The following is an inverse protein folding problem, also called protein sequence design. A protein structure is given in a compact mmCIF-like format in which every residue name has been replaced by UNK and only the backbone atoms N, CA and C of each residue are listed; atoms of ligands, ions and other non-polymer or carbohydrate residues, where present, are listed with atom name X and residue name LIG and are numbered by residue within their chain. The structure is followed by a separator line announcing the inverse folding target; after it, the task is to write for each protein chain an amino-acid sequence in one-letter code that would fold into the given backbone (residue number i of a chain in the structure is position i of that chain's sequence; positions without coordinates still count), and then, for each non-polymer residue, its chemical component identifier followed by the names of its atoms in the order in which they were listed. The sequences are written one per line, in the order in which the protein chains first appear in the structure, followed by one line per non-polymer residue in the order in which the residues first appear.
data_IF_170713623319
#
_entry.id   IF_170713623319
#
_cell.length_a   1.000
_cell.length_b   1.000
_cell.length_c   1.000
_cell.angle_alpha   90.00
_cell.angle_beta   90.00
_cell.angle_gamma   90.00
#
_symmetry.space_group_name_H-M   'P 1'
#
loop_
_entity.id
_entity.type
_entity.pdbx_description
1 polymer ?
#
# COMPACT_ATOMS: atom_id res chain seq x y z
N UNK A 1 -34.70 -54.05 29.17
CA UNK A 1 -34.68 -52.35 28.53
C UNK A 1 -32.98 -52.16 27.97
N UNK A 2 -32.62 -52.48 27.14
CA UNK A 2 -31.38 -52.11 26.36
C UNK A 2 -31.29 -50.85 25.93
N UNK A 3 -30.67 -49.81 26.25
CA UNK A 3 -30.05 -48.86 25.92
C UNK A 3 -29.58 -48.84 24.60
N UNK A 4 -30.28 -47.87 23.50
CA UNK A 4 -29.31 -47.89 22.82
C UNK A 4 -29.01 -46.45 22.25
N UNK A 5 -27.19 -46.36 23.03
CA UNK A 5 -26.51 -45.17 22.43
C UNK A 5 -26.53 -45.01 21.00
N UNK A 6 -27.51 -43.77 20.65
CA UNK A 6 -26.96 -43.06 19.31
C UNK A 6 -25.76 -42.25 19.51
N UNK A 7 -24.63 -42.34 19.26
CA UNK A 7 -23.57 -41.92 19.09
C UNK A 7 -23.77 -41.45 17.47
N UNK A 8 -23.68 -39.78 17.71
CA UNK A 8 -24.02 -38.58 16.97
C UNK A 8 -21.91 -38.44 16.40
N UNK A 9 -21.89 -39.15 15.01
CA UNK A 9 -20.88 -38.87 14.35
C UNK A 9 -21.07 -36.98 14.24
N UNK A 10 -20.42 -36.44 14.66
CA UNK A 10 -20.19 -34.64 14.03
C UNK A 10 -19.19 -35.10 12.80
N UNK A 11 -19.94 -34.97 11.84
CA UNK A 11 -19.23 -34.99 10.65
C UNK A 11 -18.10 -33.77 10.46
N UNK A 12 -16.79 -34.14 10.16
CA UNK A 12 -16.51 -32.67 10.15
C UNK A 12 -16.74 -31.15 9.49
N UNK A 13 -16.81 -30.39 9.72
CA UNK A 13 -17.54 -29.35 8.43
C UNK A 13 -16.65 -29.29 7.36
N UNK A 14 -17.39 -29.94 6.84
CA UNK A 14 -16.47 -30.08 5.12
C UNK A 14 -16.00 -29.45 4.36
N UNK A 15 -14.79 -29.89 3.85
CA UNK A 15 -13.90 -29.43 3.27
C UNK A 15 -14.22 -29.20 1.83
N UNK A 16 -14.35 -28.03 1.65
CA UNK A 16 -14.94 -27.47 0.26
C UNK A 16 -13.71 -27.90 -0.87
N UNK A 17 -14.20 -28.68 -1.64
CA UNK A 17 -13.28 -29.43 -2.47
C UNK A 17 -13.24 -28.01 -3.35
N UNK A 18 -12.30 -27.74 -4.52
CA UNK A 18 -12.15 -27.06 -5.79
C UNK A 18 -11.83 -27.47 -6.93
N UNK A 19 -12.48 -27.20 -7.95
CA UNK A 19 -11.73 -27.51 -8.92
C UNK A 19 -11.56 -26.92 -10.27
N UNK A 20 -10.32 -26.21 -10.42
CA UNK A 20 -9.98 -25.32 -11.66
C UNK A 20 -9.48 -26.06 -12.57
N UNK A 21 -10.07 -25.79 -14.04
CA UNK A 21 -10.13 -25.79 -14.80
C UNK A 21 -10.27 -24.71 -16.22
N UNK A 22 -8.69 -24.85 -17.01
CA UNK A 22 -8.48 -23.87 -17.91
C UNK A 22 -8.00 -24.56 -19.06
N UNK A 23 -7.56 -23.05 -19.93
CA UNK A 23 -7.18 -23.15 -21.39
C UNK A 23 -5.74 -22.39 -21.22
N UNK A 24 -4.68 -22.48 -21.94
CA UNK A 24 -3.05 -22.27 -21.40
C UNK A 24 -3.31 -21.50 -23.07
N UNK A 25 -2.26 -20.73 -22.92
CA UNK A 25 -1.79 -19.81 -24.31
C UNK A 25 -1.02 -20.90 -25.50
N UNK A 26 -0.91 -20.73 -26.69
CA UNK A 26 0.01 -21.48 -27.50
C UNK A 26 1.41 -21.79 -26.59
N UNK A 27 2.27 -22.91 -26.60
CA UNK A 27 3.05 -23.41 -25.99
C UNK A 27 3.40 -22.86 -24.98
N UNK A 28 3.00 -23.02 -23.80
CA UNK A 28 2.97 -23.14 -22.51
C UNK A 28 2.64 -24.52 -22.22
N UNK A 29 3.99 -24.98 -21.68
CA UNK A 29 4.09 -26.30 -21.19
C UNK A 29 3.58 -26.79 -19.79
N UNK A 30 3.56 -25.87 -19.15
CA UNK A 30 3.23 -25.83 -17.23
C UNK A 30 2.56 -24.89 -16.94
N UNK A 31 1.56 -24.91 -16.01
CA UNK A 31 0.77 -23.65 -15.39
C UNK A 31 1.10 -23.97 -13.98
N UNK A 32 0.94 -22.68 -13.26
CA UNK A 32 1.02 -22.54 -11.94
C UNK A 32 -0.49 -22.22 -11.06
N UNK A 33 -0.05 -22.33 -9.77
CA UNK A 33 -1.36 -21.68 -9.35
C UNK A 33 -0.97 -22.00 -7.76
N UNK A 34 -0.91 -20.38 -7.45
CA UNK A 34 -0.24 -20.05 -5.88
C UNK A 34 -1.06 -19.47 -4.94
N UNK A 35 -1.74 -20.32 -3.87
CA UNK A 35 -2.45 -19.80 -2.55
C UNK A 35 -1.93 -18.66 -1.74
N UNK A 36 -2.74 -17.82 -1.92
CA UNK A 36 -2.27 -16.22 -1.42
C UNK A 36 -2.69 -16.16 -0.03
N UNK A 37 -2.84 -17.29 1.06
CA UNK A 37 -2.95 -17.79 1.94
C UNK A 37 -2.33 -18.69 2.37
N UNK A 38 -1.65 -19.06 2.63
CA UNK A 38 -0.24 -20.25 3.02
C UNK A 38 0.78 -20.29 2.11
N UNK A 39 0.31 -19.52 0.86
CA UNK A 39 2.05 -18.79 0.31
C UNK A 39 2.40 -20.33 -0.44
N UNK A 40 1.78 -21.33 -0.94
CA UNK A 40 2.22 -22.55 -1.17
C UNK A 40 1.80 -22.18 -2.63
N UNK A 41 2.77 -22.92 -3.71
CA UNK A 41 2.62 -23.14 -5.28
C UNK A 41 2.54 -24.65 -5.50
N UNK A 42 1.63 -25.17 -6.22
CA UNK A 42 1.35 -25.88 -7.04
C UNK A 42 1.10 -25.69 -8.67
N UNK A 43 1.87 -26.92 -9.24
CA UNK A 43 1.66 -27.03 -10.50
C UNK A 43 1.63 -27.89 -11.49
N UNK A 44 0.88 -27.97 -12.51
CA UNK A 44 0.12 -29.04 -13.25
C UNK A 44 1.20 -28.85 -15.34
N UNK A 45 1.27 -29.60 -15.50
CA UNK A 45 1.46 -30.21 -17.08
C UNK A 45 0.42 -29.58 -17.89
N UNK A 46 0.48 -29.06 -18.94
CA UNK A 46 -1.00 -28.94 -19.76
C UNK A 46 -0.49 -29.79 -20.98
N UNK A 47 -2.14 -30.16 -20.94
CA UNK A 47 -2.41 -31.15 -21.87
C UNK A 47 -2.88 -30.66 -23.05
N UNK A 48 -3.07 -31.06 -24.42
CA UNK A 48 -3.70 -30.57 -25.60
C UNK A 48 -4.31 -29.09 -25.25
N UNK A 49 -3.60 -28.05 -24.48
CA UNK A 49 -3.71 -26.62 -24.30
C UNK A 49 -4.51 -26.78 -23.20
N UNK A 50 -4.88 -27.71 -22.06
CA UNK A 50 -6.09 -27.58 -21.28
C UNK A 50 -4.78 -27.81 -19.33
N UNK A 51 -5.29 -27.13 -18.92
CA UNK A 51 -5.01 -28.01 -17.61
C UNK A 51 -6.21 -27.91 -16.24
N UNK A 52 -5.79 -28.51 -15.25
CA UNK A 52 -6.56 -28.85 -14.20
C UNK A 52 -6.08 -29.16 -12.38
N UNK A 53 -6.10 -28.32 -11.52
CA UNK A 53 -5.82 -28.46 -10.40
C UNK A 53 -7.30 -28.99 -9.74
N UNK A 54 -7.15 -29.89 -8.77
CA UNK A 54 -8.27 -30.03 -7.96
C UNK A 54 -7.61 -29.97 -6.54
N UNK A 55 -8.14 -30.03 -5.50
CA UNK A 55 -8.12 -30.28 -4.31
C UNK A 55 -9.38 -29.60 -3.17
N UNK A 56 -8.56 -29.92 -2.02
CA UNK A 56 -9.39 -29.15 -0.88
C UNK A 56 -9.20 -28.45 -0.10
N UNK A 57 -9.85 -26.95 0.06
CA UNK A 57 -9.11 -25.76 0.83
C UNK A 57 -9.43 -25.22 1.85
N UNK A 58 -10.36 -26.43 2.79
CA UNK A 58 -10.82 -26.25 3.74
C UNK A 58 -11.57 -24.95 4.42
N UNK A 59 -12.32 -24.12 2.89
CA UNK A 59 -13.05 -22.79 3.14
C UNK A 59 -12.89 -22.33 1.91
N UNK A 60 -13.28 -21.23 1.51
CA UNK A 60 -12.78 -20.18 0.04
C UNK A 60 -11.67 -20.11 0.01
N UNK A 61 -10.70 -19.59 -0.88
CA UNK A 61 -9.35 -19.00 -0.61
C UNK A 61 -8.97 -18.13 -1.70
N UNK A 62 -8.43 -17.23 -1.62
CA UNK A 62 -7.84 -16.33 -2.84
C UNK A 62 -6.72 -17.05 -3.31
N UNK A 63 -6.45 -17.47 -4.85
CA UNK A 63 -5.39 -17.38 -5.64
C UNK A 63 -4.84 -16.97 -6.27
N UNK A 64 -3.88 -17.23 -7.28
CA UNK A 64 -3.38 -17.04 -8.53
C UNK A 64 -3.25 -17.83 -9.59
N UNK A 65 -3.82 -17.62 -10.80
CA UNK A 65 -3.28 -19.26 -11.90
C UNK A 65 -2.35 -18.49 -12.84
N UNK A 66 -0.81 -19.10 -13.31
CA UNK A 66 -0.34 -18.31 -13.38
C UNK A 66 0.68 -19.05 -14.51
N UNK A 67 1.33 -17.92 -15.55
CA UNK A 67 2.53 -18.90 -16.60
C UNK A 67 3.67 -18.42 -16.32
N UNK A 68 4.92 -18.66 -16.95
CA UNK A 68 6.27 -18.50 -16.78
C UNK A 68 6.45 -16.96 -17.31
N UNK A 69 5.15 -17.17 -18.82
CA UNK A 69 5.62 -16.06 -19.43
C UNK A 69 4.55 -14.89 -19.45
N UNK A 70 4.14 -14.49 -17.84
CA UNK A 70 3.64 -13.60 -17.67
C UNK A 70 2.31 -13.50 -17.44
N UNK A 71 1.04 -14.50 -18.18
CA UNK A 71 -0.19 -14.24 -17.87
C UNK A 71 -0.37 -14.72 -16.12
N UNK A 72 -1.50 -13.60 -15.73
CA UNK A 72 -2.08 -14.11 -14.37
C UNK A 72 -3.53 -13.80 -14.31
N UNK A 73 -4.08 -15.16 -13.40
CA UNK A 73 -5.45 -14.52 -13.36
C UNK A 73 -5.76 -15.04 -12.23
N UNK A 74 -6.25 -13.97 -11.37
CA UNK A 74 -6.74 -14.17 -9.92
C UNK A 74 -8.40 -14.70 -9.95
N UNK A 75 -8.20 -15.81 -8.75
CA UNK A 75 -8.91 -16.68 -8.60
C UNK A 75 -9.82 -16.97 -6.92
N UNK A 76 -10.97 -16.87 -6.95
CA UNK A 76 -11.68 -17.50 -5.73
C UNK A 76 -11.63 -19.15 -5.87
N UNK A 77 -10.88 -19.77 -5.14
CA UNK A 77 -11.02 -21.37 -5.09
C UNK A 77 -12.63 -21.48 -4.02
N UNK A 78 -13.69 -21.88 -4.73
CA UNK A 78 -15.09 -22.10 -4.50
C UNK A 78 -15.58 -23.29 -5.75
N UNK A 79 -15.36 -23.86 -5.27
CA UNK A 79 -16.20 -25.21 -6.41
C UNK A 79 -15.47 -25.62 -7.51
N UNK A 80 -16.01 -25.41 -8.87
CA UNK A 80 -15.78 -25.49 -9.93
C UNK A 80 -15.77 -24.09 -10.66
N UNK A 81 -14.14 -23.77 -11.19
CA UNK A 81 -13.66 -22.66 -11.71
C UNK A 81 -13.43 -22.61 -13.02
N UNK A 82 -13.56 -21.97 -13.95
CA UNK A 82 -12.93 -21.84 -15.27
C UNK A 82 -11.94 -20.94 -15.43
N UNK A 83 -10.71 -21.16 -15.66
CA UNK A 83 -9.88 -20.05 -16.23
C UNK A 83 -9.27 -19.94 -17.64
N UNK A 84 -9.35 -18.93 -18.20
CA UNK A 84 -8.89 -18.50 -19.15
C UNK A 84 -7.89 -17.54 -19.34
N UNK A 85 -6.24 -18.28 -19.63
CA UNK A 85 -4.97 -17.43 -18.97
C UNK A 85 -4.86 -16.79 -20.54
N UNK A 86 -5.78 -17.13 -21.37
CA UNK A 86 -5.28 -16.05 -22.83
C UNK A 86 -6.18 -14.37 -22.77
N UNK A 87 -7.35 -15.03 -22.31
CA UNK A 87 -8.50 -14.18 -22.25
C UNK A 87 -8.47 -13.38 -20.99
N UNK A 88 -7.55 -14.36 -20.02
CA UNK A 88 -7.41 -13.00 -18.39
C UNK A 88 -8.50 -13.26 -17.29
N UNK A 89 -9.42 -14.31 -17.58
CA UNK A 89 -10.67 -14.85 -17.15
C UNK A 89 -10.46 -16.05 -16.34
N UNK A 90 -11.25 -15.77 -15.19
CA UNK A 90 -12.30 -16.82 -14.42
C UNK A 90 -13.62 -16.51 -14.15
N UNK A 91 -14.02 -17.83 -14.44
CA UNK A 91 -15.80 -17.97 -14.56
C UNK A 91 -15.97 -19.37 -13.57
N UNK A 92 -17.45 -18.89 -14.17
CA UNK A 92 -18.36 -20.68 -13.46
C UNK A 92 -18.80 -20.47 -11.28
N UNK A 93 -18.22 -19.75 -10.72
CA UNK A 93 -19.04 -18.84 -9.58
C UNK A 93 -19.17 -17.28 -9.45
N UNK A 94 -19.99 -17.33 -8.64
CA UNK A 94 -20.87 -15.50 -8.21
C UNK A 94 -18.98 -14.39 -8.09
N UNK A 95 -18.43 -15.39 -7.12
CA UNK A 95 -17.40 -14.43 -6.89
C UNK A 95 -16.18 -14.35 -8.13
N UNK A 96 -16.00 -15.35 -8.66
CA UNK A 96 -15.15 -15.43 -9.91
C UNK A 96 -15.74 -14.58 -11.31
N UNK A 97 -17.15 -14.80 -11.35
CA UNK A 97 -17.43 -13.98 -12.42
C UNK A 97 -17.66 -12.33 -12.34
N UNK A 98 -17.64 -12.15 -11.23
CA UNK A 98 -17.95 -11.04 -10.26
C UNK A 98 -16.20 -10.32 -10.58
N UNK A 99 -14.76 -10.85 -10.20
CA UNK A 99 -13.77 -10.70 -10.14
C UNK A 99 -13.40 -10.04 -11.22
N UNK A 100 -13.77 -11.34 -12.49
CA UNK A 100 -13.52 -10.89 -14.32
C UNK A 100 -14.06 -9.73 -14.25
N UNK A 101 -15.52 -9.53 -14.63
CA UNK A 101 -16.07 -8.41 -14.04
C UNK A 101 -15.49 -7.20 -14.05
N UNK A 102 -14.76 -7.17 -12.67
CA UNK A 102 -13.71 -5.84 -11.89
C UNK A 102 -13.27 -5.59 -12.72
N UNK A 103 -12.23 -6.92 -13.29
CA UNK A 103 -11.26 -6.62 -13.75
C UNK A 103 -10.91 -5.89 -15.13
N UNK A 104 -12.13 -6.62 -15.79
CA UNK A 104 -12.21 -5.69 -16.87
C UNK A 104 -12.51 -4.38 -16.74
N UNK A 105 -13.25 -3.80 -16.19
CA UNK A 105 -13.90 -2.73 -16.14
C UNK A 105 -12.84 -1.90 -15.39
N UNK A 106 -11.64 -2.41 -14.75
CA UNK A 106 -10.50 -1.65 -14.40
C UNK A 106 -9.25 -1.50 -15.63
N UNK A 107 -9.37 -2.72 -16.28
CA UNK A 107 -8.41 -2.49 -17.55
C UNK A 107 -8.53 -1.45 -18.30
N UNK A 108 -9.78 -1.27 -18.31
CA UNK A 108 -10.15 0.14 -19.37
C UNK A 108 -9.10 1.30 -18.54
N UNK A 109 -9.40 1.64 -17.46
CA UNK A 109 -8.60 2.60 -16.82
C UNK A 109 -6.98 2.50 -17.00
N UNK A 110 -6.48 1.41 -16.36
CA UNK A 110 -5.09 1.19 -17.08
C UNK A 110 -4.82 1.49 -18.16
N UNK A 111 -5.43 0.92 -19.23
CA UNK A 111 -5.16 1.78 -20.66
C UNK A 111 -4.92 2.67 -21.30
N UNK A 112 -6.21 3.44 -20.10
CA UNK A 112 -6.28 5.00 -20.26
C UNK A 112 -4.54 5.82 -19.20
N UNK A 113 -4.14 5.08 -18.44
CA UNK A 113 -3.24 5.46 -18.12
C UNK A 113 -1.85 5.23 -18.51
N UNK A 114 -2.18 4.01 -19.27
CA UNK A 114 -0.77 3.57 -19.97
C UNK A 114 -0.95 5.28 -21.44
N UNK A 115 -2.12 5.36 -21.93
CA UNK A 115 -2.23 6.30 -22.98
C UNK A 115 -1.80 7.67 -22.53
N UNK A 116 -1.97 8.05 -21.30
CA UNK A 116 -1.77 9.18 -20.63
C UNK A 116 -0.07 9.38 -20.53
N UNK A 117 0.81 8.27 -20.11
CA UNK A 117 1.86 8.51 -19.64
C UNK A 117 2.86 8.10 -21.11
N UNK A 118 2.01 7.88 -22.18
CA UNK A 118 2.89 7.82 -23.80
C UNK A 118 3.65 8.68 -24.26
N UNK A 119 2.99 9.97 -24.19
CA UNK A 119 4.14 11.04 -24.57
C UNK A 119 5.22 11.31 -23.78
N UNK A 120 5.21 10.92 -22.58
CA UNK A 120 6.22 11.47 -21.56
C UNK A 120 7.57 10.25 -21.78
N UNK A 121 7.17 8.78 -22.05
CA UNK A 121 8.25 7.43 -22.50
C UNK A 121 8.31 8.10 -23.81
N UNK A 122 7.76 8.67 -24.59
CA UNK A 122 8.66 9.14 -26.24
C UNK A 122 9.09 10.28 -26.14
N UNK A 123 9.37 11.15 -25.20
CA UNK A 123 10.30 12.34 -25.33
C UNK A 123 11.37 11.89 -24.85
N UNK A 124 11.27 10.88 -23.27
CA UNK A 124 12.23 10.24 -22.74
C UNK A 124 13.09 9.23 -23.30
N UNK A 125 12.50 8.42 -23.96
CA UNK A 125 13.16 7.54 -25.08
C UNK A 125 14.42 8.03 -26.34
N UNK A 126 13.25 9.24 -26.85
CA UNK A 126 13.98 10.50 -27.84
C UNK A 126 15.56 11.33 -27.15
N UNK A 127 15.72 11.14 -26.19
CA UNK A 127 16.30 11.85 -25.26
C UNK A 127 15.81 13.28 -25.02
N UNK A 128 14.91 13.51 -25.18
CA UNK A 128 14.22 14.71 -25.46
C UNK A 128 13.88 15.65 -23.76
N UNK A 129 14.17 16.76 -23.31
CA UNK A 129 13.00 17.34 -22.31
C UNK A 129 11.60 17.24 -22.37
N UNK A 130 11.28 16.95 -21.47
CA UNK A 130 9.56 17.05 -21.27
C UNK A 130 9.32 18.29 -20.53
N UNK A 131 8.19 19.14 -21.28
CA UNK A 131 7.93 20.58 -21.20
C UNK A 131 7.62 20.54 -20.17
N UNK A 132 7.34 21.57 -19.14
CA UNK A 132 6.58 21.41 -17.52
C UNK A 132 5.09 21.48 -18.15
N UNK A 133 4.52 22.13 -19.00
CA UNK A 133 2.88 22.28 -19.04
C UNK A 133 2.75 20.71 -19.46
N UNK A 134 3.54 19.82 -20.49
CA UNK A 134 3.04 18.77 -20.62
C UNK A 134 2.80 17.67 -19.27
N UNK A 135 4.16 18.05 -17.92
CA UNK A 135 4.04 17.34 -17.23
C UNK A 135 2.94 17.34 -16.33
N UNK A 136 2.45 19.10 -16.07
CA UNK A 136 1.07 19.46 -15.60
C UNK A 136 0.35 18.93 -16.08
N UNK A 137 -0.11 18.55 -17.31
CA UNK A 137 -1.32 17.88 -17.97
C UNK A 137 -1.49 16.19 -17.65
N UNK A 138 -0.36 15.96 -17.33
CA UNK A 138 -0.06 14.24 -17.44
C UNK A 138 -0.39 13.90 -15.96
N UNK A 139 0.01 15.18 -15.01
CA UNK A 139 -0.01 14.72 -13.70
C UNK A 139 -1.77 14.95 -13.55
N UNK A 140 -2.25 15.64 -13.97
CA UNK A 140 -3.52 16.02 -13.67
C UNK A 140 -4.65 15.28 -13.95
N UNK A 141 -4.45 14.65 -15.44
CA UNK A 141 -4.68 13.16 -15.70
C UNK A 141 -4.61 11.92 -15.32
N UNK A 142 -3.33 11.91 -14.55
CA UNK A 142 -3.50 10.39 -14.17
C UNK A 142 -4.07 10.64 -12.91
N UNK A 143 -4.30 11.67 -11.93
CA UNK A 143 -4.56 11.98 -10.48
C UNK A 143 -6.37 11.56 -11.00
N UNK A 144 -6.58 12.28 -11.81
CA UNK A 144 -8.08 12.58 -12.31
C UNK A 144 -8.32 10.40 -12.66
N UNK A 145 -7.44 9.39 -13.18
CA UNK A 145 -7.68 8.02 -12.96
C UNK A 145 -7.57 7.71 -12.22
N UNK A 146 -6.65 7.98 -11.45
CA UNK A 146 -6.50 7.49 -10.17
C UNK A 146 -7.77 7.61 -8.93
N UNK A 147 -8.17 8.80 -9.21
CA UNK A 147 -9.17 8.77 -8.28
C UNK A 147 -10.28 8.19 -9.01
N UNK A 148 -10.66 8.03 -10.02
CA UNK A 148 -12.00 6.67 -10.70
C UNK A 148 -11.50 5.41 -10.46
N UNK A 149 -10.26 4.79 -10.16
CA UNK A 149 -10.19 3.32 -9.80
C UNK A 149 -9.89 3.36 -8.61
N UNK A 150 -9.43 4.57 -7.21
CA UNK A 150 -10.27 4.55 -6.34
C UNK A 150 -11.26 4.15 -5.78
N UNK A 151 -12.32 4.99 -6.42
CA UNK A 151 -13.53 5.36 -6.65
C UNK A 151 -14.10 3.71 -6.65
N UNK A 152 -13.89 3.38 -7.82
CA UNK A 152 -14.02 1.76 -7.99
C UNK A 152 -13.74 0.89 -6.88
N UNK A 153 -12.66 0.48 -6.88
CA UNK A 153 -12.31 -0.32 -5.71
C UNK A 153 -13.22 0.15 -4.02
N UNK A 154 -13.44 1.15 -4.02
CA UNK A 154 -14.10 1.71 -2.70
C UNK A 154 -15.32 0.85 -2.46
N UNK A 155 -15.72 1.33 -3.94
CA UNK A 155 -17.22 0.44 -4.42
C UNK A 155 -17.55 -0.45 -3.76
N UNK A 156 -16.80 -1.50 -4.75
CA UNK A 156 -16.38 -3.07 -4.77
C UNK A 156 -16.38 -3.60 -3.59
N UNK A 157 -15.20 -3.05 -2.74
CA UNK A 157 -14.97 -3.81 -1.26
C UNK A 157 -16.27 -3.37 -0.38
N UNK A 158 -17.35 -1.77 -0.33
CA UNK A 158 -18.39 -1.91 0.16
C UNK A 158 -19.21 -2.83 -0.07
N UNK A 159 -19.50 -2.71 -1.38
CA UNK A 159 -20.45 -3.74 -2.26
C UNK A 159 -20.85 -5.21 -1.80
N UNK A 160 -19.64 -5.72 -1.29
CA UNK A 160 -19.16 -7.30 -1.17
C UNK A 160 -18.46 -7.07 0.22
N UNK A 161 -19.42 -7.07 1.14
CA UNK A 161 -18.34 -7.41 2.63
C UNK A 161 -17.95 -8.45 2.78
N UNK A 162 -18.84 -9.53 2.51
CA UNK A 162 -19.07 -11.35 2.45
C UNK A 162 -17.97 -11.81 1.56
N UNK A 163 -17.85 -11.17 0.50
CA UNK A 163 -16.74 -11.95 -0.76
C UNK A 163 -15.24 -11.67 -0.48
N UNK A 164 -14.84 -12.72 -1.07
CA UNK A 164 -13.13 -12.76 -1.16
C UNK A 164 -12.76 -11.84 -2.09
N UNK A 165 -12.99 -11.76 -3.32
CA UNK A 165 -12.46 -11.21 -4.35
C UNK A 165 -12.36 -9.67 -4.36
N UNK A 166 -13.11 -8.62 -3.47
CA UNK A 166 -11.97 -7.30 -3.19
C UNK A 166 -11.17 -7.51 -2.71
N UNK A 167 -10.58 -8.48 -1.43
CA UNK A 167 -8.83 -8.36 -1.50
C UNK A 167 -8.07 -8.12 -2.25
N UNK A 168 -7.99 -8.65 -4.03
CA UNK A 168 -7.41 -8.74 -4.82
C UNK A 168 -7.25 -7.24 -5.43
N UNK A 169 -8.59 -6.30 -5.46
CA UNK A 169 -8.51 -5.11 -6.05
C UNK A 169 -7.98 -4.28 -4.93
N UNK A 170 -8.50 -4.15 -3.89
CA UNK A 170 -7.52 -3.87 -2.58
C UNK A 170 -6.58 -3.23 -2.22
N UNK A 171 -6.13 -4.82 -2.28
CA UNK A 171 -4.00 -5.09 -2.09
C UNK A 171 -3.58 -4.61 -3.20
N UNK A 172 -4.32 -4.38 -4.47
CA UNK A 172 -3.69 -3.48 -5.33
C UNK A 172 -3.38 -2.51 -5.84
N UNK A 173 -4.10 -1.60 -5.21
CA UNK A 173 -4.79 -0.25 -5.45
C UNK A 173 -4.94 0.34 -3.72
N UNK A 174 -4.65 -0.14 -2.51
CA UNK A 174 -4.56 0.40 -1.50
C UNK A 174 -3.40 1.50 -1.21
N UNK A 175 -2.43 1.29 -2.02
CA UNK A 175 -1.01 2.62 -1.82
C UNK A 175 -1.56 3.30 -2.51
N UNK A 176 -2.15 3.89 -3.48
CA UNK A 176 -2.69 5.01 -4.18
C UNK A 176 -4.03 5.44 -3.79
N UNK A 177 -5.07 4.66 -2.39
CA UNK A 177 -5.99 5.26 -1.89
C UNK A 177 -6.00 6.26 -1.18
N UNK A 178 -6.46 7.44 -1.13
CA UNK A 178 -6.52 7.81 0.11
C UNK A 178 -6.75 7.26 1.78
N UNK A 179 -5.80 7.38 2.48
CA UNK A 179 -5.47 7.07 3.50
C UNK A 179 -7.02 6.52 4.42
N UNK A 180 -7.44 7.51 4.73
CA UNK A 180 -9.23 7.58 4.93
C UNK A 180 -10.12 6.91 4.60
N UNK A 181 -9.98 6.41 2.85
CA UNK A 181 -10.91 5.68 2.57
C UNK A 181 -10.38 3.84 2.96
N UNK A 182 -9.15 4.04 2.92
CA UNK A 182 -9.01 2.35 3.33
C UNK A 182 -9.08 2.04 4.55
N UNK A 183 -8.75 2.98 5.58
CA UNK A 183 -9.20 2.86 6.96
C UNK A 183 -10.77 2.13 7.04
N UNK A 184 -11.71 3.08 6.37
CA UNK A 184 -13.05 3.17 6.43
C UNK A 184 -13.39 1.73 6.06
N UNK A 185 -13.09 0.92 4.94
CA UNK A 185 -13.05 -0.39 4.77
C UNK A 185 -13.01 -1.46 5.42
N UNK A 186 -11.28 -1.15 5.95
CA UNK A 186 -10.97 -1.72 7.40
C UNK A 186 -11.53 -1.89 8.62
N UNK A 187 -12.21 -0.77 8.79
CA UNK A 187 -13.06 -0.71 10.12
C UNK A 187 -13.98 -1.22 10.02
N UNK A 188 -14.76 -1.35 8.55
CA UNK A 188 -15.81 -1.97 8.35
C UNK A 188 -15.86 -3.84 8.50
N UNK A 189 -14.33 -4.05 8.55
CA UNK A 189 -14.11 -5.69 8.88
C UNK A 189 -15.09 -6.54 8.13
N UNK A 190 -14.73 -6.65 6.63
CA UNK A 190 -15.79 -6.97 6.00
C UNK A 190 -14.60 -8.92 5.87
N UNK A 191 -15.52 -9.79 5.35
CA UNK A 191 -14.52 -11.06 5.26
C UNK A 191 -12.91 -10.79 4.67
N UNK A 192 -13.12 -10.68 3.50
CA UNK A 192 -11.61 -10.55 2.71
C UNK A 192 -10.74 -9.46 3.84
N UNK A 193 -11.05 -8.99 4.74
CA UNK A 193 -9.84 -8.41 5.65
C UNK A 193 -9.59 -9.36 6.91
N UNK A 194 -10.05 -10.54 6.60
CA UNK A 194 -9.82 -11.33 7.78
C UNK A 194 -8.75 -12.26 7.30
N UNK A 195 -8.17 -12.35 5.79
CA UNK A 195 -7.21 -12.99 4.95
C UNK A 195 -5.94 -12.81 5.44
N UNK A 196 -4.70 -13.69 5.85
CA UNK A 196 -3.37 -13.18 5.71
C UNK A 196 -3.10 -12.88 4.70
N UNK A 197 -3.17 -12.46 3.39
CA UNK A 197 -3.16 -12.12 2.55
C UNK A 197 -3.32 -10.14 2.87
N UNK A 198 -4.27 -9.83 3.56
CA UNK A 198 -4.50 -8.49 3.97
C UNK A 198 -3.87 -8.35 5.21
N UNK A 199 -3.17 -9.06 5.60
CA UNK A 199 -2.37 -8.64 6.87
C UNK A 199 -1.42 -7.41 7.00
N UNK A 200 -0.55 -7.29 5.98
CA UNK A 200 -0.13 -6.26 5.70
C UNK A 200 -0.38 -4.94 5.70
N UNK A 201 -1.39 -5.02 4.80
CA UNK A 201 -2.70 -3.60 5.41
C UNK A 201 -3.11 -3.16 6.45
N UNK A 202 -3.28 -4.46 7.16
CA UNK A 202 -3.92 -4.34 8.65
C UNK A 202 -3.23 -3.65 9.81
N UNK A 203 -2.15 -3.94 9.64
CA UNK A 203 -0.79 -3.23 10.20
C UNK A 203 -0.70 -2.32 9.61
N UNK A 204 -0.45 -2.01 8.28
CA UNK A 204 -0.65 -0.37 7.98
C UNK A 204 -1.51 0.84 8.34
N UNK A 205 -2.77 -0.28 8.32
CA UNK A 205 -4.08 0.50 8.72
C UNK A 205 -3.64 1.26 10.18
N UNK A 206 -3.02 0.54 11.21
CA UNK A 206 -2.90 0.95 12.79
C UNK A 206 -1.45 1.94 12.49
N UNK A 207 -0.82 2.01 12.11
CA UNK A 207 0.17 3.15 12.03
C UNK A 207 -0.63 4.21 11.35
N UNK A 208 -1.52 3.72 10.37
CA UNK A 208 -2.19 5.37 9.83
C UNK A 208 -3.00 5.98 10.39
N UNK A 209 -3.48 5.09 11.41
CA UNK A 209 -4.51 5.92 13.21
C UNK A 209 -4.14 6.52 13.30
N UNK A 210 -2.54 7.12 13.63
CA UNK A 210 -1.94 7.54 14.46
C UNK A 210 -1.54 8.53 13.92
N UNK A 211 -1.60 8.84 12.54
CA UNK A 211 -1.35 9.92 11.79
C UNK A 211 -2.42 10.90 11.22
N UNK A 212 -3.65 10.50 11.49
CA UNK A 212 -4.88 11.37 11.29
C UNK A 212 -4.86 12.64 12.11
N UNK A 213 -5.64 13.40 12.31
CA UNK A 213 -5.67 14.97 12.58
C UNK A 213 -6.33 14.48 13.85
N UNK A 214 -5.90 15.36 14.98
CA UNK A 214 -6.07 14.70 16.21
C UNK A 214 -6.06 13.62 16.98
N UNK A 215 -5.05 13.10 15.95
CA UNK A 215 -4.44 11.41 16.93
C UNK A 215 -3.51 11.90 18.04
N UNK A 216 -2.78 11.81 19.47
CA UNK A 216 -1.81 11.96 20.00
C UNK A 216 -0.82 11.25 19.19
N UNK A 217 0.10 11.64 19.06
CA UNK A 217 1.63 11.77 18.63
C UNK A 217 2.13 9.77 19.54
N UNK A 218 2.65 9.67 18.95
CA UNK A 218 3.28 8.37 19.33
C UNK A 218 4.70 8.05 19.66
N UNK A 219 5.00 8.22 20.70
CA UNK A 219 6.47 7.83 21.11
C UNK A 219 7.51 6.92 20.37
N UNK A 220 8.66 7.48 20.20
CA UNK A 220 9.20 6.81 19.02
C UNK A 220 11.23 6.72 20.06
N UNK A 221 11.60 5.48 20.40
CA UNK A 221 13.45 5.62 20.64
C UNK A 221 14.39 5.12 19.57
N UNK A 222 15.01 6.70 19.07
CA UNK A 222 15.93 6.05 18.07
C UNK A 222 17.05 7.34 18.46
N UNK A 223 18.50 6.59 18.17
CA UNK A 223 19.35 7.42 18.54
C UNK A 223 19.98 8.69 17.14
N UNK A 224 20.51 9.89 18.13
CA UNK A 224 20.53 11.17 17.13
C UNK A 224 21.99 10.95 16.29
N UNK A 225 22.36 11.88 15.55
CA UNK A 225 23.21 11.99 15.23
C UNK A 225 25.21 11.64 16.24
N UNK A 226 24.98 12.37 17.37
CA UNK A 226 25.94 11.99 17.83
C UNK A 226 25.82 10.17 18.32
N UNK A 227 24.77 9.51 18.45
CA UNK A 227 24.47 8.30 18.81
C UNK A 227 23.80 8.15 19.84
N UNK A 228 23.43 9.38 20.24
CA UNK A 228 22.92 9.29 22.37
C UNK A 228 21.43 8.64 21.62
N UNK A 229 20.61 7.99 22.43
CA UNK A 229 19.36 7.51 22.54
C UNK A 229 18.43 8.56 22.91
N UNK A 230 17.55 8.87 21.47
CA UNK A 230 16.34 10.08 22.31
C UNK A 230 15.41 9.65 22.18
N UNK A 231 13.95 10.24 22.80
CA UNK A 231 12.94 9.88 22.72
C UNK A 231 11.96 11.21 21.47
N UNK A 232 11.24 11.33 21.05
CA UNK A 232 10.51 11.96 19.67
C UNK A 232 9.81 13.23 21.11
N UNK A 233 9.54 12.14 22.14
CA UNK A 233 8.70 13.04 23.03
C UNK A 233 9.66 14.22 23.71
N UNK A 234 11.26 14.71 23.52
CA UNK A 234 11.57 15.28 24.26
C UNK A 234 11.68 16.49 23.06
N UNK A 235 11.28 16.20 21.96
CA UNK A 235 10.83 17.76 20.93
C UNK A 235 9.56 17.95 20.75
N UNK A 236 8.43 16.66 20.99
CA UNK A 236 6.75 17.15 20.65
C UNK A 236 6.67 17.25 21.44
N UNK A 237 5.41 18.01 22.19
CA UNK A 237 4.44 18.31 22.68
C UNK A 237 5.03 19.58 24.17
N UNK A 238 5.75 20.04 23.77
CA UNK A 238 6.55 20.88 24.42
C UNK A 238 6.32 22.96 24.35
N UNK A 239 5.05 22.87 23.67
CA UNK A 239 5.10 24.34 23.26
C UNK A 239 4.63 24.91 21.65
N UNK A 240 5.49 23.42 21.02
CA UNK A 240 5.96 24.38 19.83
C UNK A 240 5.22 23.60 18.72
N UNK A 241 4.85 23.87 17.50
CA UNK A 241 4.85 22.89 16.50
C UNK A 241 6.09 22.29 15.97
N UNK A 242 5.53 21.12 15.67
CA UNK A 242 7.00 20.10 15.30
C UNK A 242 6.71 19.62 13.66
N UNK A 243 7.44 19.36 12.85
CA UNK A 243 7.68 18.55 11.82
C UNK A 243 8.29 17.47 11.97
N UNK A 244 7.89 16.29 12.07
CA UNK A 244 7.98 14.74 12.16
C UNK A 244 8.51 14.61 10.06
N UNK A 245 9.45 14.48 10.14
CA UNK A 245 10.26 14.94 8.85
C UNK A 245 10.64 12.84 8.41
N UNK A 246 9.86 12.34 7.97
CA UNK A 246 10.73 10.95 7.08
C UNK A 246 11.31 10.94 5.82
N UNK A 247 12.48 10.82 5.80
CA UNK A 247 13.25 11.18 5.18
C UNK A 247 14.49 9.78 4.75
N UNK A 248 15.42 9.69 4.06
CA UNK A 248 16.33 9.42 3.90
C UNK A 248 17.32 10.04 2.82
N UNK A 249 19.06 9.84 2.97
CA UNK A 249 19.73 10.17 1.89
C UNK A 249 19.57 9.65 0.95
N UNK A 250 18.97 8.45 0.50
CA UNK A 250 18.76 8.37 -0.67
C UNK A 250 17.84 8.32 -1.28
N UNK A 251 17.28 8.48 -0.89
CA UNK A 251 15.76 9.18 -1.04
C UNK A 251 15.54 10.26 -2.20
N UNK A 252 15.44 10.27 -3.72
CA UNK A 252 15.44 11.91 -4.91
C UNK A 252 14.76 13.33 -4.33
N UNK A 253 13.31 12.24 -4.01
CA UNK A 253 12.30 13.18 -3.90
C UNK A 253 12.30 13.80 -2.36
N UNK A 254 12.78 13.10 -1.55
CA UNK A 254 12.65 14.11 0.12
C UNK A 254 14.03 14.89 -0.18
N UNK A 255 14.76 15.08 -1.04
CA UNK A 255 17.01 15.69 -0.89
C UNK A 255 15.67 16.99 -2.01
N UNK A 256 15.26 17.33 -2.90
CA UNK A 256 14.04 17.84 -3.92
C UNK A 256 13.05 18.97 -2.57
N UNK A 257 12.81 18.15 -1.51
CA UNK A 257 11.81 18.96 -0.96
C UNK A 257 12.90 19.73 0.26
N UNK A 258 13.78 19.25 0.82
CA UNK A 258 14.70 20.26 1.51
C UNK A 258 15.27 21.38 1.53
N UNK A 259 15.18 22.23 0.42
CA UNK A 259 15.07 23.57 0.25
C UNK A 259 13.70 24.19 0.75
N UNK A 260 12.49 23.88 0.51
CA UNK A 260 11.21 24.46 1.08
C UNK A 260 11.43 24.18 2.46
N UNK A 261 11.46 22.88 3.03
CA UNK A 261 11.27 22.63 4.28
C UNK A 261 13.05 23.59 4.99
N UNK A 262 13.92 23.79 4.33
CA UNK A 262 14.57 24.66 5.23
C UNK A 262 14.23 25.77 5.06
N UNK A 263 13.57 27.00 4.19
CA UNK A 263 12.92 28.15 4.12
C UNK A 263 11.65 28.22 5.23
N UNK A 264 10.68 27.13 5.28
CA UNK A 264 9.91 27.04 6.35
C UNK A 264 10.45 27.09 7.82
N UNK A 265 11.60 26.48 7.82
CA UNK A 265 12.18 26.04 9.05
C UNK A 265 12.60 27.59 9.78
N UNK A 266 13.95 28.34 8.41
CA UNK A 266 14.38 29.84 8.78
C UNK A 266 13.27 30.63 8.94
N UNK A 267 12.00 30.83 8.60
CA UNK A 267 11.04 31.24 8.98
C UNK A 267 10.25 31.39 9.92
N UNK A 268 9.87 30.26 10.46
CA UNK A 268 8.72 30.12 11.50
C UNK A 268 9.50 29.48 12.72
N UNK A 269 10.83 29.12 13.24
CA UNK A 269 11.41 28.68 14.13
C UNK A 269 11.42 29.30 15.24
N UNK A 270 12.16 30.69 14.98
CA UNK A 270 11.95 31.82 16.23
C UNK A 270 10.53 31.85 16.39
N UNK A 271 9.36 31.62 15.81
CA UNK A 271 8.06 31.83 16.29
C UNK A 271 7.42 30.47 16.51
N UNK A 272 8.26 29.74 17.25
CA UNK A 272 7.41 28.47 18.24
C UNK A 272 7.40 27.20 16.77
N UNK A 273 8.07 27.30 15.93
CA UNK A 273 8.31 25.61 15.11
C UNK A 273 9.48 25.16 15.04
N UNK A 274 9.67 23.91 14.49
CA UNK A 274 10.87 23.24 14.90
C UNK A 274 10.47 22.01 14.20
N UNK A 275 11.71 20.92 13.65
CA UNK A 275 11.77 20.02 13.06
C UNK A 275 12.52 18.79 13.53
N UNK A 276 11.91 17.64 13.16
CA UNK A 276 13.18 16.37 13.95
C UNK A 276 12.38 15.24 12.27
N UNK A 277 13.91 15.27 11.71
CA UNK A 277 13.75 14.66 11.31
C UNK A 277 13.99 13.13 11.32
N UNK A 278 13.34 11.85 10.95
CA UNK A 278 13.53 10.73 11.01
C UNK A 278 13.85 9.54 9.87
N UNK A 279 15.20 9.47 9.84
CA UNK A 279 15.67 8.60 8.90
C UNK A 279 15.12 7.66 9.03
N UNK A 280 15.48 7.22 7.38
CA UNK A 280 15.03 5.37 6.95
C UNK A 280 16.33 5.11 6.26
N UNK A 281 17.65 5.47 6.31
CA UNK A 281 19.01 5.01 6.03
C UNK A 281 19.03 3.54 6.68
N UNK A 282 20.34 3.35 6.09
CA UNK A 282 20.83 1.69 6.81
C UNK A 282 22.37 2.19 6.96
N UNK A 283 23.21 3.41 6.44
CA UNK A 283 24.08 3.56 6.07
C UNK A 283 24.50 4.86 7.06
N UNK A 284 24.65 4.92 8.66
CA UNK A 284 25.07 5.93 9.50
C UNK A 284 26.04 7.11 8.24
N UNK A 285 27.08 6.76 7.49
CA UNK A 285 27.87 7.59 6.85
C UNK A 285 27.47 8.24 6.07
N UNK A 286 26.34 7.66 5.21
CA UNK A 286 25.28 8.34 3.91
C UNK A 286 24.76 9.04 4.54
N UNK A 287 23.87 8.60 5.50
CA UNK A 287 23.13 9.72 6.46
C UNK A 287 23.57 10.85 6.78
N UNK A 288 24.38 10.74 7.78
CA UNK A 288 25.39 12.21 8.31
C UNK A 288 26.05 13.25 7.20
N UNK A 289 26.67 12.50 6.31
CA UNK A 289 26.92 12.90 4.87
C UNK A 289 25.89 14.04 4.38
N UNK A 290 24.93 13.28 4.11
CA UNK A 290 23.48 13.80 3.74
C UNK A 290 22.88 15.58 4.65
N UNK A 291 22.90 15.16 5.83
CA UNK A 291 22.62 16.17 6.57
C UNK A 291 23.61 17.19 6.22
N UNK A 292 25.41 16.74 6.58
CA UNK A 292 26.32 18.22 6.43
C UNK A 292 26.19 18.69 5.08
N UNK A 293 25.78 17.85 3.67
CA UNK A 293 25.82 18.64 2.75
C UNK A 293 24.51 19.15 1.93
N UNK A 294 23.33 19.33 2.70
CA UNK A 294 22.50 19.81 2.69
C UNK A 294 22.28 21.15 3.86
N UNK A 295 23.01 20.52 4.95
CA UNK A 295 23.03 21.97 5.76
C UNK A 295 21.60 21.47 6.62
N UNK A 296 21.55 20.73 7.20
CA UNK A 296 20.20 20.58 7.77
C UNK A 296 20.60 20.75 9.43
N UNK A 297 19.73 21.72 9.87
CA UNK A 297 20.50 22.25 11.19
C UNK A 297 19.29 22.00 12.58
N UNK A 298 18.33 21.42 11.88
CA UNK A 298 17.42 20.50 12.93
C UNK A 298 17.69 19.48 13.96
N UNK A 299 16.80 18.35 14.77
CA UNK A 299 17.06 17.82 15.24
C UNK A 299 16.77 16.21 13.96
N UNK A 300 17.60 15.23 14.29
CA UNK A 300 17.82 14.14 13.67
C UNK A 300 18.03 12.88 13.91
N UNK A 301 17.49 11.92 13.90
CA UNK A 301 16.91 10.74 14.72
C UNK A 301 16.88 9.34 13.45
N UNK A 302 17.97 8.51 14.00
CA UNK A 302 17.96 7.28 12.78
C UNK A 302 18.26 5.81 14.01
N UNK A 303 17.54 4.94 13.57
CA UNK A 303 17.35 3.57 13.98
C UNK A 303 18.48 2.18 12.69
N UNK A 304 19.16 3.52 11.80
CA UNK A 304 19.58 2.84 10.64
C UNK A 304 18.82 1.06 10.20
N UNK A 305 17.66 0.94 10.32
CA UNK A 305 16.76 -0.25 9.99
C UNK A 305 16.11 0.21 8.81
N UNK A 306 16.56 1.04 8.17
CA UNK A 306 15.56 1.52 6.84
C UNK A 306 14.12 1.29 6.60
N UNK A 307 13.78 0.27 5.63
CA UNK A 307 12.06 0.36 5.85
C UNK A 307 11.47 -0.47 7.27
N UNK A 308 12.73 -1.19 7.99
CA UNK A 308 12.32 -1.89 9.32
C UNK A 308 12.30 -0.44 10.41
N UNK A 309 12.52 0.45 10.74
CA UNK A 309 12.65 1.63 11.29
C UNK A 309 11.59 1.76 12.34
N UNK A 310 12.24 1.85 13.69
CA UNK A 310 10.63 2.03 14.63
C UNK A 310 10.03 3.04 14.47
N UNK A 311 10.43 4.16 13.99
CA UNK A 311 9.70 5.46 13.62
C UNK A 311 8.42 4.90 12.43
N UNK A 312 9.30 4.50 11.14
CA UNK A 312 8.29 4.17 9.92
C UNK A 312 6.93 2.86 10.30
N UNK A 313 7.44 1.94 11.09
CA UNK A 313 6.64 0.88 11.40
C UNK A 313 5.54 1.20 12.11
N UNK A 314 5.85 2.41 13.46
CA UNK A 314 4.86 2.77 14.68
C UNK A 314 3.97 3.83 14.02
N UNK A 315 4.38 4.64 12.61
CA UNK A 315 3.05 5.08 11.75
C UNK A 315 2.56 4.80 10.49
N UNK A 316 3.15 3.45 10.32
CA UNK A 316 2.89 2.93 8.90
C UNK A 316 3.10 3.50 7.78
N UNK A 317 4.42 4.38 7.59
CA UNK A 317 5.19 5.18 6.84
C UNK A 317 5.72 3.61 5.87
N UNK A 318 5.18 3.82 4.74
CA UNK A 318 5.47 2.46 3.53
C UNK A 318 6.06 3.31 2.38
N UNK A 319 6.04 5.23 2.26
CA UNK A 319 6.68 5.50 1.50
C UNK A 319 7.16 7.14 1.76
N UNK A 320 8.24 7.37 1.28
CA UNK A 320 8.93 8.36 1.70
C UNK A 320 9.21 9.69 0.09
N UNK A 321 9.21 10.82 0.67
CA UNK A 321 9.04 11.76 1.60
C UNK A 321 7.63 11.70 2.22
N UNK A 322 7.32 11.38 4.13
CA UNK A 322 6.06 11.70 4.36
C UNK A 322 6.19 12.60 5.64
N UNK A 323 5.53 13.23 6.10
CA UNK A 323 5.82 14.29 6.83
C UNK A 323 4.43 14.40 8.09
N UNK A 324 4.50 14.38 9.38
CA UNK A 324 3.70 14.40 10.25
C UNK A 324 3.58 15.96 11.19
N UNK A 325 2.73 17.11 11.08
CA UNK A 325 2.70 18.47 11.36
C UNK A 325 1.97 18.05 13.03
N UNK A 326 2.98 18.03 14.46
CA UNK A 326 2.24 17.86 15.45
C UNK A 326 2.34 19.34 16.34
N UNK A 327 0.94 19.70 16.49
CA UNK A 327 0.56 20.92 17.31
C UNK A 327 1.63 21.23 18.79
N UNK A 328 1.25 21.77 19.39
CA UNK A 328 1.51 22.26 21.25
C UNK A 328 1.47 21.28 22.17
N UNK A 329 0.35 20.69 21.69
CA UNK A 329 -0.08 19.79 22.70
C UNK A 329 -0.18 18.17 22.27
N UNK A 330 0.93 17.71 21.46
CA UNK A 330 1.15 16.32 21.24
C UNK A 330 -0.11 16.24 19.97
N UNK A 331 -0.86 16.68 19.52
CA UNK A 331 -1.65 16.32 18.40
C UNK A 331 -1.24 16.61 16.91
N UNK A 332 -1.41 15.55 16.00
CA UNK A 332 -1.41 15.35 14.40
C UNK A 332 -2.28 16.85 14.08
N UNK A 333 -1.76 17.60 13.74
CA UNK A 333 -2.26 18.57 13.33
C UNK A 333 -2.76 18.31 11.42
N UNK A 334 -1.83 17.81 10.36
CA UNK A 334 -1.58 17.21 9.42
C UNK A 334 -1.05 16.20 9.16
N UNK A 335 -1.00 15.79 8.04
CA UNK A 335 0.59 14.44 7.73
C UNK A 335 0.02 14.99 6.13
N UNK A 336 1.53 14.67 5.58
CA UNK A 336 1.43 14.30 4.10
C UNK A 336 1.88 15.98 3.44
N UNK A 337 2.12 16.85 4.31
CA UNK A 337 2.10 18.34 3.91
C UNK A 337 3.67 18.43 2.90
N UNK A 338 3.74 19.41 1.82
CA UNK A 338 5.44 19.35 1.03
C UNK A 338 4.98 20.38 0.34
N UNK A 339 6.40 21.01 -0.04
CA UNK A 339 6.44 22.12 -1.01
C UNK A 339 5.18 23.44 -0.55
N UNK A 340 4.51 23.55 -0.85
CA UNK A 340 3.16 24.98 -0.83
C UNK A 340 2.24 25.05 0.22
N UNK A 341 2.03 23.37 0.05
CA UNK A 341 0.79 22.75 1.11
C UNK A 341 1.14 23.00 2.42
N UNK A 342 2.62 22.43 2.91
CA UNK A 342 3.39 22.96 4.37
C UNK A 342 3.19 24.56 4.28
N UNK A 343 4.24 25.08 3.95
CA UNK A 343 4.25 27.22 3.63
C UNK A 343 2.90 27.49 4.33
N UNK A 344 1.75 27.13 2.90
CA UNK A 344 0.25 27.56 3.32
C UNK A 344 0.09 27.05 4.53
N UNK A 345 0.03 25.66 5.11
CA UNK A 345 -0.69 25.48 6.67
C UNK A 345 0.31 26.28 7.58
N UNK A 346 2.16 26.48 7.30
CA UNK A 346 2.13 26.96 8.82
C UNK A 346 2.34 28.54 8.89
N UNK A 347 1.68 29.22 7.90
CA UNK A 347 1.35 30.45 7.34
C UNK A 347 0.02 30.65 7.89
N UNK A 348 -1.04 29.71 7.94
CA UNK A 348 -2.42 29.81 8.63
C UNK A 348 -2.15 29.80 10.40
N UNK A 349 -0.91 28.84 10.93
CA UNK A 349 -0.68 28.67 11.92
C UNK A 349 -0.42 29.90 12.45
N UNK A 350 1.21 30.31 12.17
CA UNK A 350 1.85 31.63 12.62
C UNK A 350 1.32 33.34 11.79
N UNK A 351 0.10 33.04 11.94
CA UNK A 351 -0.57 34.51 11.61
C UNK A 351 -0.27 36.04 12.30
#
# INVERSE_FOLDING_TARGET
MMAVLSVALSLPLGAQSYKVTGKAPAGVGRVYMRNMESRTSDSVDVARGTFVFEGDAGGKMLAHVYTEGGSLVPVVLDGTVTVDLEALTATGTVENDSLTARNKDLAVHADNLTRILAPYHELRKAGQEVPDSLMQEIERKYEEQMTLISAKVKDCCTRNPQALFPAYFLMKQASQMQKGDVLAIVDAQPAFMKLSYTARLRQAAEGWRRQMEGAPFTDVEMADSTGTMRHLSEFVGKGKYVLVDFWASWCGPCRAEMPAVKAAYEKYREKGFDIVGLSLDNDRKAWLGAIRRMGLSWHHLSDLKGWDSVGARTYGVNSIPETLLIGPDGRIVASGLRGEELEKKLAEIFR
#
